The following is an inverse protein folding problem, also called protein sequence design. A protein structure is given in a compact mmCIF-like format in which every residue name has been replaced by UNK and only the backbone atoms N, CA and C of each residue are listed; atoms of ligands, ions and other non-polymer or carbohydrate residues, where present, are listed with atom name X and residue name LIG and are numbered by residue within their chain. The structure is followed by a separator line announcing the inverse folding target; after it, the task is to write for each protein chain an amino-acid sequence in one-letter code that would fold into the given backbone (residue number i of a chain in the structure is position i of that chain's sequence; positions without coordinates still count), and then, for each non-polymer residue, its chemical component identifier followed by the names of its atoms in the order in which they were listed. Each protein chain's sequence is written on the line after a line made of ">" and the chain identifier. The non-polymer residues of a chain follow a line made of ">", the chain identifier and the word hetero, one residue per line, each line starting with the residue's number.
data_IF_578289269048
#
_entry.id   IF_578289269048
#
_cell.length_a   1.000
_cell.length_b   1.000
_cell.length_c   1.000
_cell.angle_alpha   90.00
_cell.angle_beta   90.00
_cell.angle_gamma   90.00
#
_symmetry.space_group_name_H-M   'P 1'
#
loop_
_entity.id
_entity.type
_entity.pdbx_description
1 polymer ?
#
# COMPACT_ATOMS: atom_id res chain seq x y z
N UNK A 1 -29.22 31.06 -9.05
CA UNK A 1 -28.21 30.37 -9.37
C UNK A 1 -27.17 31.05 -7.95
N UNK A 2 -27.46 30.70 -6.84
CA UNK A 2 -26.95 30.88 -5.44
C UNK A 2 -26.00 31.20 -5.43
N UNK A 3 -24.89 32.51 -5.55
CA UNK A 3 -23.37 32.43 -4.99
C UNK A 3 -23.18 32.03 -3.77
N UNK A 4 -21.99 31.04 -3.56
CA UNK A 4 -21.45 30.41 -2.24
C UNK A 4 -21.44 32.07 -1.62
N UNK A 5 -21.67 32.81 -0.60
CA UNK A 5 -20.76 33.65 0.20
C UNK A 5 -20.35 32.55 1.04
N UNK A 6 -19.30 33.54 1.81
CA UNK A 6 -19.11 33.21 2.93
C UNK A 6 -19.96 32.85 4.12
N UNK A 7 -19.86 31.84 4.44
CA UNK A 7 -20.80 31.18 5.37
C UNK A 7 -20.07 32.14 6.71
N UNK A 8 -21.05 33.12 6.96
CA UNK A 8 -21.18 34.14 8.37
C UNK A 8 -21.88 33.66 9.63
N UNK A 9 -22.93 32.58 9.44
CA UNK A 9 -23.11 31.68 10.53
C UNK A 9 -22.85 30.90 10.65
N UNK A 10 -23.04 30.27 12.55
CA UNK A 10 -22.54 28.91 12.59
C UNK A 10 -23.18 28.01 11.84
N UNK A 11 -24.47 28.06 11.72
CA UNK A 11 -25.46 26.95 11.37
C UNK A 11 -24.56 26.80 9.21
N UNK A 12 -24.76 27.84 9.13
CA UNK A 12 -23.93 28.13 7.66
C UNK A 12 -22.86 26.87 7.57
N UNK A 13 -21.60 27.02 8.64
CA UNK A 13 -20.62 26.47 8.54
C UNK A 13 -20.71 25.25 8.88
N UNK A 14 -21.79 24.63 9.58
CA UNK A 14 -22.28 23.27 10.20
C UNK A 14 -22.96 23.01 8.54
N UNK A 15 -23.62 23.52 8.35
CA UNK A 15 -24.60 22.49 6.46
C UNK A 15 -22.75 22.69 4.95
N UNK A 16 -21.88 23.66 5.57
CA UNK A 16 -21.13 23.69 4.21
C UNK A 16 -20.54 22.27 4.77
N UNK A 17 -19.79 22.08 6.04
CA UNK A 17 -18.94 20.78 6.15
C UNK A 17 -19.75 19.41 6.08
N UNK A 18 -21.21 19.68 6.55
CA UNK A 18 -21.56 18.36 5.80
C UNK A 18 -21.86 17.97 4.18
N UNK A 19 -21.92 19.52 4.02
CA UNK A 19 -21.80 19.19 2.25
C UNK A 19 -20.52 18.04 2.10
N UNK A 20 -19.26 19.23 2.79
CA UNK A 20 -17.66 18.76 2.36
C UNK A 20 -17.52 16.85 2.78
N UNK A 21 -18.89 16.69 3.41
CA UNK A 21 -18.64 15.56 4.13
C UNK A 21 -19.33 14.22 3.31
N UNK A 22 -19.81 14.60 2.39
CA UNK A 22 -20.94 13.60 1.56
C UNK A 22 -20.02 13.81 -0.19
N UNK A 23 -19.62 14.91 0.00
CA UNK A 23 -18.58 15.18 -1.25
C UNK A 23 -17.58 13.89 -1.94
N UNK A 24 -17.49 13.71 -3.60
CA UNK A 24 -16.20 12.82 -3.59
C UNK A 24 -15.10 13.77 -3.97
N UNK A 25 -14.08 12.74 -4.27
CA UNK A 25 -12.98 13.67 -4.47
C UNK A 25 -12.32 14.33 -5.72
N UNK A 26 -12.47 15.74 -5.51
CA UNK A 26 -11.89 16.67 -6.60
C UNK A 26 -13.23 17.32 -7.36
N UNK A 27 -14.19 17.60 -6.88
CA UNK A 27 -15.17 18.61 -7.08
C UNK A 27 -14.65 20.04 -6.91
N UNK A 28 -14.77 20.33 -7.70
CA UNK A 28 -13.96 22.45 -7.89
C UNK A 28 -15.01 23.02 -7.26
N UNK A 29 -16.49 22.31 -6.94
CA UNK A 29 -17.43 23.57 -5.80
C UNK A 29 -17.07 22.74 -4.63
N UNK A 30 -16.62 21.36 -3.73
CA UNK A 30 -16.27 21.00 -2.78
C UNK A 30 -14.80 21.87 -2.47
N UNK A 31 -14.04 22.13 -3.54
CA UNK A 31 -13.00 22.96 -3.09
C UNK A 31 -12.66 24.22 -3.03
N UNK A 32 -13.83 24.85 -3.23
CA UNK A 32 -14.01 26.21 -3.35
C UNK A 32 -14.68 26.13 -1.70
N UNK A 33 -15.37 25.62 -1.47
CA UNK A 33 -16.40 25.25 0.13
C UNK A 33 -15.12 25.01 1.24
N UNK A 34 -14.16 23.89 0.55
CA UNK A 34 -12.93 23.84 1.52
C UNK A 34 -12.28 25.26 2.07
N UNK A 35 -12.11 25.83 1.36
CA UNK A 35 -11.00 27.03 0.99
C UNK A 35 -11.86 28.17 1.96
N UNK A 36 -13.37 27.90 1.40
CA UNK A 36 -13.99 29.48 2.46
C UNK A 36 -13.99 29.00 4.19
N UNK A 37 -14.17 27.37 4.04
CA UNK A 37 -14.06 26.72 5.80
C UNK A 37 -12.55 26.93 6.37
N UNK A 38 -11.65 26.66 5.67
CA UNK A 38 -10.68 27.09 5.98
C UNK A 38 -9.74 28.55 6.26
N UNK A 39 -10.53 29.52 5.49
CA UNK A 39 -10.26 31.48 6.22
C UNK A 39 -11.43 31.27 7.26
N UNK A 40 -11.88 30.63 7.68
CA UNK A 40 -13.57 30.94 8.58
C UNK A 40 -12.87 31.80 9.77
N UNK A 41 -13.36 32.74 10.93
CA UNK A 41 -12.67 32.63 12.03
C UNK A 41 -13.10 31.38 13.02
N UNK A 42 -14.15 30.82 12.78
CA UNK A 42 -14.52 29.90 14.21
C UNK A 42 -14.15 28.11 13.90
N UNK A 43 -13.20 28.18 12.57
CA UNK A 43 -12.92 26.91 12.09
C UNK A 43 -12.63 26.26 13.06
N UNK A 44 -11.62 27.06 13.77
CA UNK A 44 -10.17 26.02 14.67
C UNK A 44 -11.40 25.70 16.23
N UNK A 45 -11.97 26.55 16.69
CA UNK A 45 -12.74 26.35 17.53
C UNK A 45 -13.70 25.24 17.47
N UNK A 46 -14.32 25.25 16.49
CA UNK A 46 -15.56 24.07 15.74
C UNK A 46 -14.33 22.40 15.54
N UNK A 47 -13.13 22.64 15.08
CA UNK A 47 -12.57 21.58 14.66
C UNK A 47 -12.00 21.10 16.34
N UNK A 48 -11.32 21.81 16.71
CA UNK A 48 -11.27 21.34 18.25
C UNK A 48 -12.48 20.69 19.15
N UNK A 49 -13.69 20.82 19.00
CA UNK A 49 -14.74 20.46 19.54
C UNK A 49 -15.11 18.91 18.60
N UNK A 50 -14.92 19.35 17.68
CA UNK A 50 -15.01 17.95 16.41
C UNK A 50 -13.97 16.61 17.29
N UNK A 51 -12.68 17.13 17.11
CA UNK A 51 -11.30 16.04 18.54
C UNK A 51 -11.91 16.13 19.25
N UNK A 52 -12.48 16.55 19.88
CA UNK A 52 -12.73 16.26 21.44
C UNK A 52 -13.63 15.22 21.28
N UNK A 53 -14.73 15.11 20.55
CA UNK A 53 -16.35 14.53 20.45
C UNK A 53 -15.71 13.29 19.96
N UNK A 54 -14.74 13.28 19.25
CA UNK A 54 -14.31 11.86 18.16
C UNK A 54 -13.30 11.25 19.03
N UNK A 55 -12.50 12.04 20.24
CA UNK A 55 -11.75 11.02 21.25
C UNK A 55 -12.66 10.66 22.15
N UNK A 56 -13.66 11.04 22.69
CA UNK A 56 -14.75 10.86 23.66
C UNK A 56 -15.19 9.18 23.03
N UNK A 57 -16.15 9.67 22.13
CA UNK A 57 -16.90 8.91 21.22
C UNK A 57 -15.92 7.74 20.62
N UNK A 58 -14.72 7.68 20.45
CA UNK A 58 -13.86 6.47 19.45
C UNK A 58 -13.77 5.16 20.89
N UNK A 59 -14.34 5.06 21.64
CA UNK A 59 -14.55 4.28 22.30
C UNK A 59 -15.06 2.82 21.75
N UNK A 60 -14.53 2.13 20.56
CA UNK A 60 -14.82 1.20 19.43
C UNK A 60 -13.81 1.27 18.72
N UNK A 61 -12.14 2.03 18.26
CA UNK A 61 -11.64 1.18 17.29
C UNK A 61 -10.67 0.00 17.63
N UNK A 62 -11.48 -0.83 17.40
CA UNK A 62 -11.33 -2.42 17.14
C UNK A 62 -9.83 -2.52 16.90
N UNK A 63 -9.55 -2.97 18.69
CA UNK A 63 -8.05 -3.52 18.55
C UNK A 63 -8.20 -5.01 17.59
N UNK A 64 -7.87 -4.73 16.63
CA UNK A 64 -7.29 -5.97 15.89
C UNK A 64 -6.04 -6.22 16.02
N UNK A 65 -5.35 -6.99 16.35
CA UNK A 65 -3.99 -7.16 15.88
C UNK A 65 -3.26 -6.91 15.10
N UNK A 66 -2.66 -5.21 14.97
CA UNK A 66 -1.70 -4.80 14.70
C UNK A 66 -0.29 -5.60 14.65
N UNK A 67 -0.03 -6.66 15.79
CA UNK A 67 1.20 -7.58 15.42
C UNK A 67 0.99 -9.17 15.09
N UNK A 68 0.02 -9.19 14.07
CA UNK A 68 0.30 -10.40 13.29
C UNK A 68 1.65 -10.96 12.68
N UNK A 69 1.94 -11.77 13.23
CA UNK A 69 3.58 -12.73 12.76
C UNK A 69 3.66 -12.49 11.51
N UNK A 70 4.74 -12.07 10.76
CA UNK A 70 5.32 -12.70 9.26
C UNK A 70 4.47 -14.10 8.78
N UNK A 71 4.26 -13.76 7.28
CA UNK A 71 3.20 -14.75 6.89
C UNK A 71 4.11 -15.62 6.81
N UNK A 72 3.84 -16.95 7.53
CA UNK A 72 4.72 -18.24 7.49
C UNK A 72 4.70 -19.07 5.89
N UNK A 73 3.97 -18.37 5.08
CA UNK A 73 4.11 -18.54 3.58
C UNK A 73 4.93 -17.88 3.04
N UNK A 74 4.91 -16.63 2.96
CA UNK A 74 6.00 -15.52 2.78
C UNK A 74 7.39 -15.98 2.87
N UNK A 75 7.48 -16.37 4.47
CA UNK A 75 9.13 -16.63 4.56
C UNK A 75 9.78 -17.72 4.49
N UNK A 76 8.50 -19.02 3.69
CA UNK A 76 8.83 -20.16 3.23
C UNK A 76 9.36 -19.46 1.69
N UNK A 77 8.34 -19.07 1.18
CA UNK A 77 8.56 -18.09 -0.82
C UNK A 77 10.23 -17.97 -0.74
N UNK A 78 10.58 -16.98 0.11
CA UNK A 78 11.67 -16.07 0.61
C UNK A 78 13.38 -17.08 0.86
N UNK A 79 13.00 -17.76 1.61
CA UNK A 79 14.02 -19.04 1.81
C UNK A 79 14.32 -19.59 0.36
N UNK A 80 12.95 -20.16 0.03
CA UNK A 80 13.72 -20.74 -1.35
C UNK A 80 13.99 -20.08 -2.61
N UNK A 81 13.43 -18.76 -2.55
CA UNK A 81 14.19 -17.77 -3.65
C UNK A 81 15.72 -17.56 -3.44
N UNK A 82 15.78 -17.43 -2.03
CA UNK A 82 17.43 -17.04 -1.76
C UNK A 82 17.94 -18.22 -2.13
N UNK A 83 17.58 -19.61 -2.11
CA UNK A 83 18.74 -20.67 -2.06
C UNK A 83 18.39 -21.28 -3.43
N UNK A 84 18.10 -20.58 -4.26
CA UNK A 84 17.91 -21.02 -6.01
C UNK A 84 18.51 -19.80 -6.39
N UNK A 85 18.95 -19.12 -5.72
CA UNK A 85 19.76 -17.73 -6.09
C UNK A 85 18.94 -16.51 -6.65
N UNK A 86 17.41 -16.83 -7.02
CA UNK A 86 16.69 -15.79 -7.54
C UNK A 86 16.75 -14.97 -6.35
N UNK A 87 17.03 -14.33 -5.33
CA UNK A 87 16.70 -13.20 -4.76
C UNK A 87 17.92 -13.19 -3.62
N UNK A 88 18.42 -12.14 -2.84
CA UNK A 88 19.41 -12.12 -1.82
C UNK A 88 20.06 -11.30 -2.42
N UNK A 89 21.95 -11.24 -1.51
CA UNK A 89 22.82 -10.24 -2.00
C UNK A 89 23.63 -11.20 -3.23
N UNK A 90 23.33 -12.41 -2.85
CA UNK A 90 24.49 -13.35 -4.02
C UNK A 90 23.46 -13.53 -4.88
N UNK A 91 23.06 -12.73 -5.81
CA UNK A 91 23.03 -12.94 -7.03
C UNK A 91 23.71 -13.63 -8.00
N UNK A 92 23.88 -14.38 -8.19
CA UNK A 92 24.72 -15.63 -8.96
C UNK A 92 25.58 -16.87 -8.43
N UNK A 93 25.72 -17.39 -7.07
CA UNK A 93 25.86 -18.82 -6.94
C UNK A 93 26.49 -19.23 -7.68
N UNK A 94 27.70 -20.00 -7.99
CA UNK A 94 27.92 -20.72 -9.08
C UNK A 94 27.11 -22.38 -9.39
N UNK A 95 26.54 -22.59 -10.07
CA UNK A 95 26.32 -23.85 -9.96
C UNK A 95 27.44 -24.75 -10.60
N UNK A 96 27.77 -25.71 -10.32
CA UNK A 96 29.02 -26.39 -9.95
C UNK A 96 29.60 -26.86 -12.00
N UNK A 97 30.50 -26.41 -12.26
CA UNK A 97 30.73 -26.45 -13.69
C UNK A 97 31.07 -27.82 -14.41
N UNK A 98 30.51 -28.34 -13.85
CA UNK A 98 30.43 -29.84 -14.70
C UNK A 98 29.18 -30.18 -15.39
N UNK A 99 29.81 -30.58 -16.87
CA UNK A 99 28.43 -31.21 -17.98
C UNK A 99 27.79 -30.58 -19.10
N UNK A 100 27.78 -30.20 -20.28
CA UNK A 100 27.38 -30.40 -21.29
C UNK A 100 26.41 -28.61 -21.65
N UNK A 101 26.47 -28.77 -22.92
CA UNK A 101 25.44 -27.61 -23.61
C UNK A 101 23.91 -27.09 -22.94
N UNK A 102 23.74 -28.43 -22.22
CA UNK A 102 21.92 -28.41 -21.59
C UNK A 102 22.28 -27.76 -20.40
N UNK A 103 23.42 -27.69 -19.82
CA UNK A 103 24.20 -27.13 -18.81
C UNK A 103 23.62 -25.40 -18.90
N UNK A 104 24.14 -24.97 -20.42
CA UNK A 104 24.31 -23.42 -20.88
C UNK A 104 22.49 -22.94 -20.66
N UNK A 105 21.62 -23.88 -21.59
CA UNK A 105 20.53 -23.52 -21.65
C UNK A 105 19.70 -23.48 -19.87
N UNK A 106 20.28 -24.12 -19.60
CA UNK A 106 19.38 -24.23 -17.77
C UNK A 106 19.80 -22.72 -17.52
N UNK A 107 21.30 -22.29 -17.27
CA UNK A 107 21.63 -21.06 -16.67
C UNK A 107 21.09 -19.79 -17.32
N UNK A 108 20.71 -20.02 -18.64
CA UNK A 108 20.38 -18.81 -19.24
C UNK A 108 18.56 -18.80 -19.37
N UNK A 109 17.82 -19.55 -18.88
CA UNK A 109 16.49 -20.14 -18.04
C UNK A 109 16.42 -19.63 -16.98
N UNK A 110 17.43 -20.05 -15.77
CA UNK A 110 17.36 -19.74 -14.67
C UNK A 110 17.65 -18.05 -14.65
N UNK A 111 18.53 -17.67 -15.56
CA UNK A 111 19.05 -16.10 -15.88
C UNK A 111 17.54 -15.10 -15.65
N UNK A 112 16.81 -15.77 -17.03
CA UNK A 112 15.90 -15.29 -17.28
C UNK A 112 14.64 -14.84 -16.27
N UNK A 113 14.14 -16.12 -15.40
CA UNK A 113 13.48 -15.94 -14.14
C UNK A 113 13.91 -15.00 -13.37
N UNK A 114 15.16 -14.88 -12.99
CA UNK A 114 15.79 -13.96 -12.33
C UNK A 114 15.06 -12.57 -12.88
N UNK A 115 15.41 -12.12 -14.08
CA UNK A 115 15.31 -10.85 -14.72
C UNK A 115 13.92 -10.62 -14.82
N UNK A 116 12.98 -11.32 -15.12
CA UNK A 116 11.67 -11.42 -14.74
C UNK A 116 11.25 -11.45 -13.31
N UNK A 117 11.34 -11.77 -12.20
CA UNK A 117 11.37 -11.75 -10.79
C UNK A 117 11.90 -10.28 -10.65
N UNK A 118 12.71 -9.85 -10.84
CA UNK A 118 13.40 -8.39 -10.45
C UNK A 118 12.82 -7.61 -10.89
N UNK A 119 12.16 -7.64 -12.57
CA UNK A 119 11.79 -6.40 -13.11
C UNK A 119 9.85 -6.39 -12.07
N UNK A 120 9.56 -7.67 -12.29
CA UNK A 120 7.88 -7.52 -11.85
C UNK A 120 7.84 -6.92 -10.11
N UNK A 121 8.86 -7.21 -9.22
CA UNK A 121 9.39 -7.16 -7.83
C UNK A 121 9.69 -5.43 -7.62
N UNK A 122 9.99 -5.14 -8.49
CA UNK A 122 10.24 -3.43 -8.40
C UNK A 122 9.09 -3.03 -9.27
N UNK A 123 8.25 -3.46 -9.94
CA UNK A 123 7.15 -2.68 -10.44
C UNK A 123 6.08 -2.77 -8.55
N UNK A 124 5.89 -3.52 -8.31
CA UNK A 124 5.11 -4.31 -7.43
C UNK A 124 5.71 -3.07 -6.29
N UNK A 125 7.29 -2.95 -5.89
CA UNK A 125 7.19 -1.78 -5.00
C UNK A 125 6.88 -0.57 -5.09
N UNK A 126 7.53 -0.22 -6.39
CA UNK A 126 6.63 1.04 -6.92
C UNK A 126 5.47 1.26 -7.13
N UNK A 127 4.43 0.19 -7.44
CA UNK A 127 3.42 0.95 -7.41
C UNK A 127 2.50 0.97 -5.98
N UNK A 128 3.09 0.01 -4.93
CA UNK A 128 2.74 -0.31 -3.53
C UNK A 128 3.27 1.12 -2.62
N UNK A 129 4.37 1.47 -3.46
CA UNK A 129 4.65 3.37 -2.72
C UNK A 129 4.12 3.89 -3.19
N UNK A 130 3.65 4.27 -4.42
CA UNK A 130 2.60 5.06 -5.22
C UNK A 130 1.16 5.71 -4.55
N UNK A 131 1.06 4.18 -4.48
CA UNK A 131 -0.93 4.17 -4.12
C UNK A 131 -0.56 4.31 -2.02
N UNK A 132 0.33 3.87 -1.73
CA UNK A 132 0.42 4.73 -0.44
C UNK A 132 0.67 5.74 -0.25
N UNK A 133 1.91 6.57 -0.48
CA UNK A 133 1.72 7.83 -0.56
C UNK A 133 0.61 8.70 -1.19
N UNK A 134 -0.74 8.40 -2.22
CA UNK A 134 -1.41 8.72 -2.68
C UNK A 134 -2.25 8.56 -1.06
N UNK A 135 -2.33 7.64 -0.65
CA UNK A 135 -3.59 7.64 0.15
C UNK A 135 -3.38 8.27 1.80
N UNK A 136 -2.34 8.41 1.86
CA UNK A 136 -1.47 9.36 3.13
C UNK A 136 -1.77 10.98 2.93
N UNK A 137 -1.55 11.04 1.63
CA UNK A 137 -1.93 12.53 1.16
C UNK A 137 -3.22 12.81 0.85
N UNK A 138 -4.18 11.91 0.75
CA UNK A 138 -5.14 12.05 0.38
C UNK A 138 -5.79 12.57 1.97
N UNK A 139 -5.59 11.37 3.38
CA UNK A 139 -6.08 11.59 4.62
C UNK A 139 -5.33 12.42 5.66
N UNK A 140 -4.28 13.42 4.73
CA UNK A 140 -3.43 14.49 5.39
C UNK A 140 -4.24 15.74 4.74
N UNK A 141 -4.95 15.49 3.81
CA UNK A 141 -5.85 16.78 3.40
C UNK A 141 -7.01 16.72 3.94
N UNK A 142 -7.55 15.95 3.94
CA UNK A 142 -8.81 15.69 4.74
C UNK A 142 -8.81 15.96 6.05
N UNK A 143 -7.67 15.69 6.75
CA UNK A 143 -7.61 15.92 8.28
C UNK A 143 -7.30 17.58 8.59
N UNK A 144 -7.59 18.05 7.67
CA UNK A 144 -7.38 19.59 7.60
C UNK A 144 -9.05 19.92 7.82
N UNK A 145 -9.71 19.28 7.06
CA UNK A 145 -11.90 19.49 7.51
C UNK A 145 -12.44 18.97 8.51
N UNK A 146 -11.56 17.30 8.72
CA UNK A 146 -12.29 16.65 9.46
C UNK A 146 -11.24 16.10 10.31
N UNK A 147 -11.50 15.77 11.40
CA UNK A 147 -10.76 14.86 12.64
C UNK A 147 -9.93 13.53 11.98
N UNK A 148 -8.90 13.69 11.71
CA UNK A 148 -8.15 12.36 11.75
C UNK A 148 -7.13 12.42 12.45
N UNK A 149 -6.84 11.27 13.38
CA UNK A 149 -5.73 11.10 13.99
C UNK A 149 -4.78 10.38 13.12
N UNK A 150 -3.28 10.62 13.87
CA UNK A 150 -2.26 10.02 12.88
C UNK A 150 -2.35 8.44 13.13
N UNK A 151 -3.10 7.76 13.75
CA UNK A 151 -2.84 6.26 14.11
C UNK A 151 -4.23 5.77 13.39
N UNK A 152 -4.76 6.11 12.87
CA UNK A 152 -5.74 5.87 11.75
C UNK A 152 -5.58 6.15 10.38
N UNK A 153 -4.54 7.29 9.95
CA UNK A 153 -3.66 6.83 8.77
C UNK A 153 -2.62 5.71 8.98
N UNK A 154 -2.31 5.45 9.78
CA UNK A 154 -0.89 4.41 9.91
C UNK A 154 -1.55 3.36 10.05
N UNK A 155 -3.22 2.76 10.57
CA UNK A 155 -3.90 1.76 10.79
C UNK A 155 -4.05 1.49 8.88
N UNK A 156 -4.78 2.63 8.31
CA UNK A 156 -5.27 2.65 7.04
C UNK A 156 -3.65 1.71 6.02
N UNK A 157 -2.47 2.57 6.56
CA UNK A 157 -1.27 2.07 5.74
C UNK A 157 -0.97 0.66 5.88
N UNK A 158 -1.09 0.17 7.23
CA UNK A 158 -1.19 -1.07 7.71
C UNK A 158 -1.99 -2.30 6.85
N UNK A 159 -3.28 -1.73 6.17
CA UNK A 159 -4.21 -2.13 5.83
C UNK A 159 -3.75 -2.58 4.65
N UNK A 160 -3.24 -1.81 3.93
CA UNK A 160 -2.62 -1.74 2.28
C UNK A 160 -1.86 -2.27 2.39
N UNK A 161 -0.79 -2.11 3.44
CA UNK A 161 0.19 -3.40 3.26
C UNK A 161 -0.27 -5.05 3.10
N UNK A 162 -1.27 -5.07 4.52
CA UNK A 162 -1.80 -6.56 4.67
C UNK A 162 -2.58 -7.16 2.85
N UNK A 163 -2.79 -5.86 2.24
CA UNK A 163 -3.75 -6.25 1.45
C UNK A 163 -2.13 -6.61 0.12
N UNK A 164 -1.52 -5.75 0.02
CA UNK A 164 -0.55 -5.98 -1.22
C UNK A 164 0.61 -7.07 -1.12
N UNK A 165 0.43 -7.83 0.53
CA UNK A 165 1.00 -8.67 0.49
C UNK A 165 1.24 -9.78 -0.37
N UNK A 166 -0.79 -10.34 -0.27
CA UNK A 166 -1.27 -11.25 -1.24
C UNK A 166 -0.67 -11.59 -2.69
N UNK A 167 -0.42 -9.94 -3.38
CA UNK A 167 0.03 -9.79 -4.55
C UNK A 167 1.83 -10.40 -4.34
N UNK A 168 2.32 -10.15 -3.16
CA UNK A 168 3.86 -10.40 -2.81
C UNK A 168 3.74 -12.13 -3.19
N UNK A 169 3.09 -12.77 -2.45
CA UNK A 169 3.19 -14.03 -2.27
C UNK A 169 2.70 -14.46 -3.76
N UNK A 170 1.71 -13.99 -4.54
CA UNK A 170 1.81 -14.94 -5.72
C UNK A 170 2.34 -14.70 -6.64
N UNK A 171 3.38 -13.27 -6.83
CA UNK A 171 4.82 -13.37 -7.49
C UNK A 171 5.93 -14.42 -7.27
N UNK A 172 6.53 -14.44 -5.76
CA UNK A 172 7.11 -15.52 -5.15
C UNK A 172 6.55 -17.06 -5.76
N UNK A 173 5.54 -17.18 -5.23
CA UNK A 173 5.06 -18.48 -5.67
C UNK A 173 5.09 -18.93 -7.20
N UNK A 174 4.79 -17.97 -8.19
CA UNK A 174 4.80 -18.28 -8.98
C UNK A 174 6.25 -18.35 -9.59
N UNK A 175 7.33 -17.89 -9.14
CA UNK A 175 8.39 -17.67 -9.56
C UNK A 175 9.29 -18.85 -9.09
N UNK A 176 8.61 -19.60 -7.70
CA UNK A 176 9.18 -20.60 -7.57
C UNK A 176 8.70 -22.16 -8.24
N UNK A 177 7.65 -21.58 -8.60
CA UNK A 177 7.16 -23.22 -9.50
C UNK A 177 7.77 -23.04 -10.73
N UNK A 178 8.11 -21.82 -11.47
CA UNK A 178 8.95 -21.76 -12.67
C UNK A 178 10.38 -22.12 -12.38
N UNK A 179 10.69 -22.05 -11.33
CA UNK A 179 12.45 -22.61 -10.76
C UNK A 179 12.07 -24.25 -10.67
N UNK A 180 10.60 -24.72 -10.35
CA UNK A 180 10.87 -26.35 -9.59
C UNK A 180 10.84 -27.03 -11.10
N UNK A 181 9.09 -26.15 -12.45
CA UNK A 181 9.33 -26.45 -13.91
C UNK A 181 11.24 -27.04 -14.42
N UNK A 182 11.88 -25.94 -14.36
CA UNK A 182 12.86 -26.00 -14.86
C UNK A 182 13.93 -26.86 -14.27
N UNK A 183 13.68 -27.16 -13.05
CA UNK A 183 14.91 -28.05 -12.44
C UNK A 183 13.94 -29.56 -12.92
N UNK A 184 13.20 -29.70 -12.78
CA UNK A 184 12.46 -30.84 -13.02
C UNK A 184 12.89 -31.11 -15.01
N UNK A 185 12.50 -30.28 -15.54
CA UNK A 185 12.80 -30.92 -16.89
C UNK A 185 14.66 -30.83 -17.47
N UNK A 186 15.33 -30.20 -16.28
CA UNK A 186 16.52 -30.65 -16.76
C UNK A 186 17.10 -31.93 -15.78
N UNK A 187 16.82 -32.04 -14.31
CA UNK A 187 16.98 -32.65 -13.56
C UNK A 187 16.89 -34.30 -13.87
N UNK A 188 15.81 -34.23 -14.05
CA UNK A 188 14.76 -35.88 -14.06
C UNK A 188 15.24 -36.26 -15.73
N UNK A 189 15.89 -35.57 -16.52
CA UNK A 189 16.34 -36.07 -17.82
C UNK A 189 17.51 -36.74 -17.80
N UNK A 190 18.18 -36.91 -16.80
CA UNK A 190 19.73 -37.61 -16.17
C UNK A 190 19.44 -38.84 -15.43
#
# INVERSE_FOLDING_TARGET
>A
MGEFGQPNTFDEMLHQLNVISEETLGDSQTNKAKAMLQSHRMKQSVFAVFCEIKEKTALSIRSGPDDQPEDPQLMRLDNMLVAEGVAGPDKGAPLPADAGGDQADYRQKLSQIRSTYNQELQKYEEACQEFTQHVVSLLREQSRTRPIAAKEIDRMVGIIQKKFSGIQVQLKQSTCENVMVLRSRFLDAR
#
